data_IF_785242309335
#
_entry.id   IF_785242309335
#
_cell.length_a   1.000
_cell.length_b   1.000
_cell.length_c   1.000
_cell.angle_alpha   90.00
_cell.angle_beta   90.00
_cell.angle_gamma   90.00
#
_symmetry.space_group_name_H-M   'P 1'
#
loop_
_entity.id
_entity.type
_entity.pdbx_description
1 polymer ?
#
# COMPACT_ATOMS: atom_id res chain seq x y z
N UNK A 1 -10.70 -2.47 -4.20
CA UNK A 1 -9.60 -1.02 -3.62
C UNK A 1 -9.58 -1.75 -2.14
N UNK A 2 -8.36 -1.34 -1.83
CA UNK A 2 -7.23 -1.54 -0.64
C UNK A 2 -6.76 -0.14 0.25
N UNK A 3 -7.10 0.08 1.24
CA UNK A 3 -6.43 1.16 1.47
C UNK A 3 -5.79 1.06 3.45
N UNK A 4 -5.09 1.51 3.92
CA UNK A 4 -4.75 1.44 5.18
C UNK A 4 -4.46 2.54 5.93
N UNK A 5 -4.68 3.34 6.77
CA UNK A 5 -4.31 4.54 7.44
C UNK A 5 -3.00 3.99 8.18
N UNK A 6 -2.56 3.49 8.93
CA UNK A 6 -1.15 3.20 8.78
C UNK A 6 -0.50 2.36 8.14
N UNK A 7 0.47 2.91 7.46
CA UNK A 7 1.66 1.82 6.47
C UNK A 7 2.30 0.85 7.12
N UNK A 8 1.73 -0.62 6.08
CA UNK A 8 1.96 -1.75 7.07
C UNK A 8 1.22 -2.43 7.69
N UNK A 9 0.06 -1.86 8.17
CA UNK A 9 -0.73 -2.32 8.76
C UNK A 9 -1.75 -3.31 7.87
N UNK A 10 -2.61 -4.44 8.54
CA UNK A 10 -3.82 -4.87 7.56
C UNK A 10 -4.09 -3.83 6.64
N UNK A 11 -5.03 -4.30 5.38
CA UNK A 11 -5.91 -4.13 4.59
C UNK A 11 -7.26 -3.38 4.86
N UNK A 12 -8.18 -2.27 5.11
CA UNK A 12 -9.37 -2.61 4.61
C UNK A 12 -9.75 -2.64 3.08
N UNK A 13 -10.82 -2.79 2.79
CA UNK A 13 -11.81 -3.05 1.27
C UNK A 13 -12.96 -1.89 0.95
N UNK A 14 -13.20 -1.00 1.21
CA UNK A 14 -14.06 0.09 1.31
C UNK A 14 -14.56 -0.13 -0.16
N UNK A 15 -15.91 0.16 -0.16
CA UNK A 15 -17.04 0.11 -1.45
C UNK A 15 -16.60 1.30 -1.89
N UNK A 16 -16.10 2.51 -1.43
CA UNK A 16 -15.97 3.60 -2.09
C UNK A 16 -14.49 4.32 -1.53
N UNK A 17 -13.75 5.16 -2.17
CA UNK A 17 -12.75 5.90 -1.96
C UNK A 17 -12.73 7.00 -2.91
N UNK A 18 -12.42 8.32 -1.92
CA UNK A 18 -12.35 10.01 -2.79
C UNK A 18 -10.69 9.80 -2.78
N UNK A 19 -10.45 9.78 -4.01
CA UNK A 19 -9.40 9.82 -4.60
C UNK A 19 -8.86 11.18 -5.13
N UNK A 20 -8.03 12.14 -4.35
CA UNK A 20 -7.31 13.37 -3.69
C UNK A 20 -6.04 12.88 -4.36
N UNK A 21 -5.58 14.19 -5.06
CA UNK A 21 -3.95 14.54 -5.56
C UNK A 21 -2.84 14.02 -4.79
N UNK A 22 -3.33 13.43 -3.67
CA UNK A 22 -1.97 13.06 -2.37
C UNK A 22 -2.65 11.76 -2.37
N UNK A 23 -3.60 11.05 -3.01
CA UNK A 23 -3.95 9.29 -3.12
C UNK A 23 -5.35 9.37 -2.53
N UNK A 24 -6.03 8.10 -1.78
CA UNK A 24 -7.33 8.06 -1.32
C UNK A 24 -7.13 8.63 0.11
N UNK A 25 -8.02 9.49 0.32
CA UNK A 25 -8.17 9.91 1.16
C UNK A 25 -8.18 8.90 2.60
N UNK A 26 -7.25 9.09 3.91
CA UNK A 26 -7.29 8.70 4.71
C UNK A 26 -5.93 7.47 4.61
N UNK A 27 -5.79 7.36 3.38
CA UNK A 27 -4.71 6.14 2.90
C UNK A 27 -2.77 6.31 3.54
N UNK A 28 -2.36 5.31 4.69
CA UNK A 28 -1.36 5.62 4.79
C UNK A 28 -0.63 6.88 5.57
N UNK A 29 -1.70 7.83 5.81
CA UNK A 29 -1.26 8.93 6.81
C UNK A 29 -0.31 8.63 7.71
N UNK A 30 0.19 7.24 7.99
CA UNK A 30 0.20 6.72 9.29
C UNK A 30 1.70 6.18 9.13
N UNK A 31 2.72 6.12 9.90
CA UNK A 31 3.63 4.83 9.46
C UNK A 31 4.15 4.37 10.96
N UNK A 32 4.78 3.54 10.88
CA UNK A 32 5.46 2.83 12.22
C UNK A 32 7.53 2.86 12.02
N UNK A 33 7.73 3.62 12.69
CA UNK A 33 9.32 3.63 12.85
C UNK A 33 10.26 2.60 13.94
N UNK A 34 11.17 2.06 14.09
CA UNK A 34 12.12 1.96 14.91
C UNK A 34 12.92 2.96 15.80
N UNK A 35 13.66 2.87 16.70
CA UNK A 35 14.58 3.82 17.65
C UNK A 35 15.63 4.34 16.84
N UNK A 36 15.84 3.84 15.74
CA UNK A 36 16.26 4.64 14.60
C UNK A 36 15.98 5.69 13.93
N UNK A 37 15.12 5.81 13.81
CA UNK A 37 13.83 6.45 13.30
C UNK A 37 13.47 6.28 11.42
N UNK A 38 13.96 4.55 11.15
CA UNK A 38 14.03 3.84 10.18
C UNK A 38 12.16 3.20 10.30
N UNK A 39 11.63 3.42 8.72
CA UNK A 39 10.59 2.99 8.28
C UNK A 39 10.85 1.35 8.78
N UNK A 40 9.35 0.93 9.73
CA UNK A 40 9.11 -0.27 10.03
C UNK A 40 8.09 -1.10 8.83
N UNK A 41 8.61 -1.88 7.79
CA UNK A 41 8.49 -2.76 6.32
C UNK A 41 7.59 -3.83 6.33
N UNK A 42 6.82 -4.11 6.09
CA UNK A 42 6.50 -5.60 5.91
C UNK A 42 7.52 -6.52 5.73
N UNK A 43 8.51 -6.45 4.77
CA UNK A 43 9.88 -7.23 4.59
C UNK A 43 10.18 -7.08 5.60
N UNK A 44 10.65 -6.09 6.33
CA UNK A 44 11.54 -6.47 7.57
C UNK A 44 10.64 -7.23 8.70
N UNK A 45 9.46 -7.17 9.16
CA UNK A 45 8.46 -7.69 9.75
C UNK A 45 6.88 -7.87 9.37
N UNK A 46 6.55 -9.15 9.16
CA UNK A 46 5.09 -9.09 8.79
C UNK A 46 4.14 -9.01 10.03
N UNK A 47 4.70 -9.18 11.31
CA UNK A 47 4.24 -9.24 12.41
C UNK A 47 2.61 -7.98 12.22
N UNK A 48 3.29 -6.98 12.11
CA UNK A 48 2.02 -5.94 12.04
C UNK A 48 1.17 -6.03 11.16
N UNK A 49 1.26 -6.81 10.08
CA UNK A 49 -0.10 -6.83 9.53
C UNK A 49 -1.29 -7.35 9.79
N UNK A 50 -1.27 -7.85 11.26
CA UNK A 50 -2.23 -8.42 11.81
C UNK A 50 -3.44 -7.56 12.64
N UNK A 51 -2.55 -6.67 12.25
CA UNK A 51 -2.99 -5.23 12.92
C UNK A 51 -4.01 -4.53 12.04
N UNK A 52 -5.36 -4.08 12.33
CA UNK A 52 -6.27 -3.43 11.68
C UNK A 52 -6.38 -1.90 12.41
N UNK A 53 -6.01 -0.79 11.56
CA UNK A 53 -6.09 0.72 12.09
C UNK A 53 -7.27 1.36 11.73
N UNK A 54 -7.96 1.78 12.63
CA UNK A 54 -9.17 2.76 12.07
C UNK A 54 -8.43 4.49 13.01
N UNK A 55 -8.44 5.26 11.70
CA UNK A 55 -8.34 6.70 12.22
C UNK A 55 -10.20 7.38 11.60
N UNK A 56 -10.92 7.98 13.49
CA UNK A 56 -11.64 9.17 12.92
C UNK A 56 -10.84 10.23 12.96
N UNK A 57 -10.93 11.48 11.88
CA UNK A 57 -10.34 12.41 12.10
C UNK A 57 -10.95 13.53 12.46
N UNK A 58 -12.32 12.74 12.76
CA UNK A 58 -13.31 14.35 13.44
C UNK A 58 -13.15 14.12 15.30
N UNK A 59 -12.65 12.92 15.86
CA UNK A 59 -12.57 12.73 16.67
C UNK A 59 -11.48 12.34 17.29
N UNK A 60 -10.31 12.98 16.49
CA UNK A 60 -8.36 12.65 16.42
C UNK A 60 -8.55 11.20 17.29
N UNK A 61 -9.39 10.14 16.86
CA UNK A 61 -8.76 9.19 17.41
C UNK A 61 -8.49 8.06 16.66
N UNK A 62 -7.60 7.09 17.16
CA UNK A 62 -6.81 6.28 16.54
C UNK A 62 -7.39 4.52 17.28
N UNK A 63 -7.76 4.20 16.31
CA UNK A 63 -8.50 2.37 17.10
C UNK A 63 -7.21 1.05 16.66
N UNK A 64 -6.88 0.31 16.87
CA UNK A 64 -6.10 -1.30 16.58
C UNK A 64 -6.70 -2.03 16.99
N UNK A 65 -7.00 -3.24 16.41
CA UNK A 65 -8.29 -3.97 16.24
C UNK A 65 -7.08 -5.14 15.64
N UNK A 66 -7.27 -6.33 15.96
CA UNK A 66 -6.87 -7.35 15.73
C UNK A 66 -7.70 -8.87 16.03
N UNK A 67 -7.43 -9.50 14.51
CA UNK A 67 -8.75 -10.73 14.72
C UNK A 67 -10.15 -10.21 14.92
N UNK A 68 -10.65 -9.43 14.88
CA UNK A 68 -11.86 -8.40 14.92
C UNK A 68 -12.36 -7.71 16.21
N UNK A 69 -10.98 -8.23 17.06
CA UNK A 69 -11.29 -7.51 18.49
C UNK A 69 -10.58 -6.33 18.74
N UNK A 70 -10.82 -5.22 19.72
CA UNK A 70 -10.18 -4.20 19.44
C UNK A 70 -9.40 -4.30 20.85
N UNK A 71 -7.77 -4.16 20.16
CA UNK A 71 -6.75 -4.17 20.93
C UNK A 71 -6.24 -3.10 21.96
N UNK A 72 -6.65 -1.82 21.66
CA UNK A 72 -6.59 -0.32 21.78
C UNK A 72 -7.07 0.66 21.26
N UNK A 73 -7.17 1.68 21.98
CA UNK A 73 -8.00 2.90 21.34
C UNK A 73 -7.88 3.91 21.80
N UNK A 74 -7.38 5.11 21.36
CA UNK A 74 -7.17 6.29 22.11
C UNK A 74 -7.14 8.09 21.07
N UNK A 75 -6.82 9.06 22.16
CA UNK A 75 -6.44 10.14 21.02
C UNK A 75 -5.61 10.11 20.47
N UNK A 76 -5.27 10.90 19.12
CA UNK A 76 -4.30 10.62 18.74
C UNK A 76 -3.11 11.67 18.71
N UNK A 77 -2.83 11.76 20.09
CA UNK A 77 -1.91 13.16 20.62
C UNK A 77 -0.53 13.20 19.59
N UNK A 78 -0.34 14.53 18.82
CA UNK A 78 0.64 14.72 18.45
C UNK A 78 2.18 15.03 19.55
N UNK A 79 2.95 14.47 20.00
CA UNK A 79 4.19 14.83 20.01
C UNK A 79 5.15 15.10 19.57
N UNK A 80 6.51 14.91 19.63
CA UNK A 80 7.76 15.55 18.75
C UNK A 80 7.96 15.25 17.32
N UNK A 81 8.56 16.13 17.04
CA UNK A 81 8.75 15.85 15.64
C UNK A 81 9.68 14.73 15.13
N UNK A 82 9.78 14.63 13.77
CA UNK A 82 10.94 13.57 13.55
C UNK A 82 11.01 13.43 11.59
N UNK A 83 11.87 13.22 11.69
CA UNK A 83 12.55 13.01 10.00
C UNK A 83 12.99 11.48 10.13
N UNK A 84 11.89 10.81 9.45
CA UNK A 84 11.76 9.00 8.99
C UNK A 84 13.10 8.89 7.99
N UNK A 85 13.47 7.92 7.94
CA UNK A 85 14.12 7.20 7.10
C UNK A 85 13.16 6.10 6.38
N UNK A 86 12.77 6.39 4.72
CA UNK A 86 12.54 5.52 4.40
C UNK A 86 13.19 4.87 2.98
N UNK A 87 13.53 3.48 3.89
CA UNK A 87 14.77 2.45 3.03
C UNK A 87 16.00 2.86 2.71
N UNK A 88 16.51 4.13 3.28
CA UNK A 88 18.00 4.80 2.86
C UNK A 88 17.92 5.82 1.79
N UNK A 89 16.22 5.87 1.33
CA UNK A 89 15.98 6.22 -0.35
C UNK A 89 15.47 7.94 0.08
N UNK A 90 14.70 8.07 0.88
CA UNK A 90 13.97 9.03 1.16
C UNK A 90 13.89 9.39 2.83
N UNK A 91 13.65 10.93 2.76
CA UNK A 91 13.73 11.44 4.57
C UNK A 91 11.84 11.86 4.48
N UNK A 92 11.08 11.64 5.33
CA UNK A 92 9.70 11.83 5.58
C UNK A 92 9.55 12.38 6.69
N UNK A 93 9.14 13.74 6.62
CA UNK A 93 9.33 14.28 8.06
C UNK A 93 7.52 13.94 8.42
N UNK A 94 7.68 13.96 9.52
CA UNK A 94 6.13 13.78 10.44
C UNK A 94 6.18 14.25 12.13
N UNK A 95 5.05 13.49 12.93
CA UNK A 95 5.21 14.15 13.66
C UNK A 95 4.69 12.61 14.77
N UNK A 96 5.86 12.38 15.68
CA UNK A 96 4.84 10.84 16.80
C UNK A 96 3.83 10.98 16.96
N UNK A 97 3.27 10.11 16.84
CA UNK A 97 1.54 10.29 17.73
C UNK A 97 2.16 9.40 19.03
N UNK A 98 1.54 9.92 19.87
CA UNK A 98 1.91 9.25 21.35
C UNK A 98 0.19 8.47 21.62
N UNK A 99 0.32 7.49 22.06
CA UNK A 99 -1.01 6.54 22.54
C UNK A 99 -0.63 5.28 22.67
N UNK A 100 -1.71 4.40 23.05
CA UNK A 100 -1.51 3.12 23.84
C UNK A 100 -0.97 2.08 22.38
N UNK A 101 -1.25 2.55 21.34
CA UNK A 101 -0.87 1.58 20.32
C UNK A 101 0.95 1.38 19.73
N UNK A 102 1.90 2.80 20.53
CA UNK A 102 3.07 2.01 20.78
C UNK A 102 3.77 1.13 21.30
N UNK A 103 2.85 0.83 22.28
CA UNK A 103 3.41 -0.38 23.42
C UNK A 103 2.56 -1.59 22.58
N UNK A 104 1.45 -1.79 22.21
CA UNK A 104 1.01 -2.60 21.01
C UNK A 104 2.14 -3.37 19.47
N UNK A 105 2.29 -1.97 19.31
CA UNK A 105 2.89 -2.25 17.99
C UNK A 105 4.86 -2.93 18.51
N UNK A 106 5.12 -2.41 19.36
CA UNK A 106 6.61 -2.49 19.77
C UNK A 106 6.53 -3.82 20.47
N UNK A 107 5.68 -4.43 21.09
CA UNK A 107 5.37 -5.80 21.22
C UNK A 107 5.45 -7.29 20.62
N UNK A 108 4.45 -6.79 19.05
CA UNK A 108 4.52 -7.14 18.03
C UNK A 108 5.31 -7.00 17.04
N UNK A 109 6.46 -5.68 17.14
CA UNK A 109 7.28 -5.46 16.44
C UNK A 109 8.90 -7.00 16.64
N UNK A 110 8.72 -6.50 17.93
CA UNK A 110 9.49 -7.14 19.46
C UNK A 110 10.73 -6.34 19.22
N UNK A 111 10.61 -5.07 18.98
CA UNK A 111 11.88 -4.08 19.20
C UNK A 111 10.83 -2.52 19.33
N UNK A 112 11.73 -2.11 20.31
CA UNK A 112 10.62 -0.53 20.48
C UNK A 112 9.88 0.43 19.10
N UNK A 113 8.80 0.08 18.44
CA UNK A 113 8.56 1.11 17.77
C UNK A 113 7.58 2.60 18.12
N UNK A 114 7.32 3.64 17.54
CA UNK A 114 6.62 4.46 17.51
C UNK A 114 5.53 4.92 16.07
N UNK A 115 4.49 4.98 16.25
CA UNK A 115 3.64 5.84 15.22
C UNK A 115 3.78 7.04 14.90
N UNK A 116 4.01 7.30 13.62
CA UNK A 116 4.31 8.73 12.96
C UNK A 116 3.17 9.16 12.61
N UNK A 117 3.00 10.42 12.05
CA UNK A 117 1.78 11.31 11.45
C UNK A 117 2.32 11.74 10.31
N UNK A 118 2.18 11.88 9.28
CA UNK A 118 3.31 12.64 8.34
C UNK A 118 2.53 13.57 8.50
N UNK A 119 3.91 14.36 7.96
CA UNK A 119 3.45 15.97 8.12
C UNK A 119 2.53 16.77 6.57
N UNK A 120 3.38 16.05 5.61
CA UNK A 120 2.43 16.14 4.22
C UNK A 120 1.24 15.28 3.65
N UNK A 121 0.36 15.43 3.37
CA UNK A 121 -0.25 13.91 2.96
C UNK A 121 -0.04 13.26 1.25
N UNK A 122 -0.15 12.46 1.99
CA UNK A 122 0.59 11.64 0.69
C UNK A 122 1.79 11.11 0.73
N UNK A 123 2.63 12.17 1.76
CA UNK A 123 4.08 11.30 1.69
C UNK A 123 4.03 9.58 2.60
N UNK A 124 2.97 9.45 3.22
CA UNK A 124 3.23 7.52 3.30
C UNK A 124 3.41 6.50 2.49
N UNK A 125 3.04 7.21 1.16
CA UNK A 125 3.19 5.73 0.14
C UNK A 125 4.29 5.91 0.35
N UNK A 126 4.94 4.66 -0.70
CA UNK A 126 6.21 4.46 -1.39
C UNK A 126 6.81 5.42 -2.45
N UNK A 127 5.87 5.66 -3.25
CA UNK A 127 6.49 6.46 -4.55
C UNK A 127 5.35 7.19 -4.94
N UNK A 128 4.04 6.55 -6.08
CA UNK A 128 3.00 7.17 -6.36
C UNK A 128 1.81 7.07 -5.21
N UNK A 129 0.06 8.22 -5.49
CA UNK A 129 -0.46 8.15 -4.88
C UNK A 129 -1.31 6.91 -5.16
N UNK A 130 -1.41 6.55 -6.63
CA UNK A 130 -1.95 5.68 -6.97
C UNK A 130 -1.52 4.73 -7.63
N UNK A 131 -2.02 3.11 -7.05
CA UNK A 131 -1.49 1.68 -8.02
C UNK A 131 -2.58 0.91 -8.78
N UNK A 132 -2.54 0.14 -9.53
CA UNK A 132 -3.14 -0.23 -10.55
C UNK A 132 -2.74 -1.77 -10.59
N UNK A 133 -3.91 -3.07 -10.61
CA UNK A 133 -3.68 -4.20 -11.10
C UNK A 133 -4.50 -4.78 -11.09
N UNK A 134 -4.34 -5.44 -12.23
CA UNK A 134 -5.46 -6.52 -12.94
C UNK A 134 -5.95 -7.82 -12.01
N UNK A 135 -6.66 -8.06 -12.10
CA UNK A 135 -6.91 -9.66 -11.29
C UNK A 135 -6.57 -10.64 -12.31
N UNK A 136 -6.60 -10.60 -13.24
CA UNK A 136 -6.29 -11.22 -14.78
C UNK A 136 -4.50 -11.68 -14.69
N UNK A 137 -4.14 -10.14 -14.24
CA UNK A 137 -2.42 -10.64 -13.58
C UNK A 137 -1.97 -11.22 -12.45
N UNK A 138 -2.84 -11.14 -11.81
CA UNK A 138 -2.97 -11.97 -10.56
C UNK A 138 -2.91 -13.72 -10.97
N UNK A 139 -4.15 -14.14 -11.76
CA UNK A 139 -4.82 -15.29 -12.38
C UNK A 139 -3.05 -15.83 -12.84
N UNK A 140 -2.94 -15.05 -13.55
CA UNK A 140 -1.98 -15.55 -14.64
C UNK A 140 -0.60 -16.24 -14.15
N UNK A 141 -0.30 -14.90 -13.20
CA UNK A 141 0.92 -15.34 -11.88
C UNK A 141 0.67 -16.83 -11.39
N UNK A 142 -0.46 -16.96 -11.13
CA UNK A 142 -1.02 -18.36 -10.27
C UNK A 142 -0.36 -19.45 -11.38
N UNK A 143 -1.31 -19.24 -12.84
CA UNK A 143 -1.12 -20.18 -13.61
C UNK A 143 0.32 -20.61 -14.02
N UNK A 144 1.54 -19.24 -14.40
CA UNK A 144 2.55 -19.45 -14.70
C UNK A 144 3.45 -20.42 -13.64
N UNK A 145 3.23 -20.33 -12.23
CA UNK A 145 3.32 -20.81 -11.27
C UNK A 145 3.16 -22.23 -10.56
N UNK A 146 2.30 -22.59 -11.20
CA UNK A 146 1.87 -23.65 -10.91
C UNK A 146 0.74 -23.71 -9.42
N UNK A 147 0.39 -23.02 -8.82
CA UNK A 147 -0.22 -22.95 -7.76
C UNK A 147 -2.01 -22.49 -8.15
N UNK A 148 -2.74 -22.95 -6.84
CA UNK A 148 -4.31 -23.03 -7.31
C UNK A 148 -4.35 -20.99 -7.24
N UNK A 149 -3.80 -20.16 -6.28
CA UNK A 149 -4.35 -19.20 -6.21
C UNK A 149 -3.12 -18.06 -5.66
N UNK A 150 -3.23 -17.20 -6.05
CA UNK A 150 -2.30 -16.02 -5.46
C UNK A 150 -3.42 -14.97 -4.94
N UNK A 151 -3.34 -15.02 -3.55
CA UNK A 151 -3.94 -13.81 -2.76
C UNK A 151 -3.74 -11.85 -3.61
N UNK A 152 -4.39 -10.96 -3.97
CA UNK A 152 -3.86 -9.75 -4.53
C UNK A 152 -3.57 -8.99 -3.45
N UNK A 153 -3.91 -9.38 -2.27
CA UNK A 153 -3.81 -8.38 -0.96
C UNK A 153 -2.15 -8.53 -0.67
N UNK A 154 -1.23 -9.19 -1.28
CA UNK A 154 -0.29 -9.34 -1.06
C UNK A 154 0.79 -8.27 -1.78
N UNK A 155 0.27 -7.40 -2.50
CA UNK A 155 0.46 -6.68 -3.71
C UNK A 155 0.33 -5.13 -2.95
N UNK A 156 -0.80 -5.21 -2.29
CA UNK A 156 -1.69 -3.88 -1.49
C UNK A 156 -2.01 -2.55 -2.66
N UNK A 157 -2.34 -2.82 -3.88
CA UNK A 157 -2.26 -2.09 -4.74
C UNK A 157 -3.86 -1.66 -4.21
N UNK A 158 -4.09 -0.23 -4.58
CA UNK A 158 -5.28 0.85 -3.90
C UNK A 158 -6.09 0.38 -4.99
N UNK A 159 -6.26 0.25 -6.24
CA UNK A 159 -7.48 -0.52 -7.59
C UNK A 159 -6.82 -1.23 -7.81
N UNK A 160 -7.44 -2.90 -7.89
CA UNK A 160 -7.92 -3.76 -8.79
C UNK A 160 -8.53 -4.10 -9.50
N UNK A 161 -8.67 -4.42 -10.47
CA UNK A 161 -9.60 -4.25 -11.68
C UNK A 161 -9.82 -5.57 -12.65
N UNK A 162 -10.60 -5.50 -13.22
CA UNK A 162 -10.80 -6.97 -14.01
C UNK A 162 -11.57 -6.91 -15.31
N UNK A 163 -11.65 -7.92 -16.19
CA UNK A 163 -12.21 -8.00 -17.52
C UNK A 163 -11.53 -7.89 -18.51
N UNK A 164 -10.09 -7.82 -18.18
CA UNK A 164 -9.19 -7.14 -19.26
C UNK A 164 -7.80 -8.15 -19.38
N UNK A 165 -7.24 -8.46 -20.64
CA UNK A 165 -5.95 -9.35 -20.31
C UNK A 165 -5.21 -9.42 -19.30
N UNK A 166 -4.29 -9.86 -19.15
CA UNK A 166 -3.11 -10.28 -17.97
C UNK A 166 -2.53 -9.48 -18.86
N UNK A 167 -1.53 -8.89 -17.54
CA UNK A 167 -0.92 -7.67 -17.99
C UNK A 167 -0.95 -6.42 -18.85
N UNK A 168 -2.24 -5.97 -19.01
CA UNK A 168 -2.60 -5.49 -20.07
C UNK A 168 -2.09 -4.04 -19.48
N UNK A 169 -2.27 -3.92 -18.06
CA UNK A 169 -1.58 -2.31 -17.03
C UNK A 169 -0.03 -2.14 -17.95
N UNK A 170 0.64 -3.07 -18.36
CA UNK A 170 2.29 -2.68 -18.82
C UNK A 170 2.45 -1.67 -20.24
N UNK A 171 0.65 -1.58 -20.67
CA UNK A 171 0.49 -0.81 -21.90
C UNK A 171 0.05 0.54 -21.77
N UNK A 172 -0.16 1.00 -20.29
CA UNK A 172 -0.77 1.71 -19.84
C UNK A 172 0.36 3.34 -19.82
N UNK A 173 1.86 3.03 -19.36
CA UNK A 173 2.89 3.94 -19.20
C UNK A 173 2.42 5.72 -20.18
N UNK A 174 1.91 6.40 -19.74
CA UNK A 174 1.36 7.87 -19.89
C UNK A 174 0.07 7.70 -20.21
N UNK A 175 -0.60 7.31 -20.27
CA UNK A 175 -2.14 7.50 -20.60
C UNK A 175 -2.52 7.68 -19.73
N UNK A 176 -3.47 8.20 -19.83
CA UNK A 176 -4.69 8.68 -18.79
C UNK A 176 -6.26 8.10 -18.72
N UNK A 177 -6.32 7.57 -17.26
CA UNK A 177 -7.66 6.06 -16.65
C UNK A 177 -8.47 7.15 -16.34
N UNK A 178 -10.30 7.09 -16.56
CA UNK A 178 -10.82 7.57 -15.90
C UNK A 178 -11.63 6.09 -15.37
N UNK A 179 -11.69 6.47 -13.77
CA UNK A 179 -11.96 5.33 -12.71
C UNK A 179 -12.63 5.94 -11.93
N UNK A 180 -14.52 5.76 -12.18
CA UNK A 180 -15.76 6.35 -11.79
C UNK A 180 -15.15 7.64 -12.11
N UNK A 181 -15.44 8.78 -11.09
CA UNK A 181 -15.85 10.34 -11.10
C UNK A 181 -13.94 10.92 -10.97
N UNK A 182 -12.79 9.73 -10.97
CA UNK A 182 -11.42 10.63 -10.96
C UNK A 182 -10.77 9.97 -12.43
N UNK A 183 -9.99 11.02 -12.48
CA UNK A 183 -8.94 10.93 -13.45
C UNK A 183 -7.35 10.67 -13.01
N UNK A 184 -6.66 9.56 -13.86
CA UNK A 184 -5.45 9.49 -13.06
C UNK A 184 -4.04 9.15 -14.29
N UNK A 185 -3.18 9.56 -14.40
CA UNK A 185 -2.36 9.38 -15.57
C UNK A 185 -1.23 8.38 -14.94
N UNK A 186 -1.06 7.32 -15.77
CA UNK A 186 -0.67 5.90 -15.86
C UNK A 186 0.99 6.20 -15.93
N UNK A 187 2.03 6.17 -14.44
CA UNK A 187 3.44 6.38 -14.56
C UNK A 187 3.89 5.35 -15.08
N UNK A 188 4.93 4.74 -14.08
CA UNK A 188 5.81 4.07 -14.35
C UNK A 188 5.02 2.30 -13.70
N UNK A 189 5.84 1.10 -14.01
CA UNK A 189 5.55 -0.24 -13.43
C UNK A 189 6.08 -0.36 -11.80
N UNK A 190 5.24 -0.54 -10.97
CA UNK A 190 5.51 -1.21 -9.40
C UNK A 190 6.55 -1.77 -9.65
N UNK A 191 8.27 -1.69 -9.01
CA UNK A 191 8.76 -2.83 -8.46
C UNK A 191 8.55 -3.29 -7.42
N UNK A 192 8.78 -4.60 -7.12
CA UNK A 192 8.17 -5.68 -6.18
C UNK A 192 9.25 -6.00 -5.42
N UNK A 193 9.31 -6.02 -4.01
CA UNK A 193 10.27 -6.74 -3.18
C UNK A 193 9.47 -7.58 -2.14
N UNK A 194 10.70 -8.24 -1.40
CA UNK A 194 10.49 -9.34 -0.59
C UNK A 194 9.03 -8.87 0.05
N UNK A 195 8.50 -8.17 0.41
CA UNK A 195 6.69 -7.80 1.31
C UNK A 195 5.53 -8.64 0.90
N UNK A 196 5.63 -8.50 -0.82
CA UNK A 196 4.54 -9.66 -1.30
C UNK A 196 4.89 -11.18 -0.81
N UNK A 197 6.25 -11.32 -0.37
CA UNK A 197 6.28 -12.88 0.33
C UNK A 197 5.53 -13.83 1.11
N UNK A 198 4.50 -12.02 1.85
CA UNK A 198 4.38 -12.62 3.11
C UNK A 198 2.53 -12.81 3.10
N UNK A 199 2.13 -13.50 3.86
CA UNK A 199 0.93 -13.48 3.62
C UNK A 199 0.13 -12.35 4.33
N UNK A 200 -0.93 -12.01 3.66
CA UNK A 200 -1.49 -10.31 4.02
C UNK A 200 -2.22 -10.46 5.54
N UNK A 201 -2.39 -11.41 5.69
CA UNK A 201 -3.26 -11.51 7.47
C UNK A 201 -2.51 -12.10 8.61
N UNK A 202 -1.41 -12.79 8.28
CA UNK A 202 -0.39 -13.34 9.45
C UNK A 202 1.14 -13.23 9.15
N UNK A 203 0.86 -12.59 8.01
CA UNK A 203 2.56 -11.78 7.98
C UNK A 203 3.55 -12.74 8.03
N UNK A 204 3.58 -14.43 7.52
CA UNK A 204 4.20 -15.61 7.16
C UNK A 204 4.86 -15.29 5.94
N UNK A 205 6.35 -15.61 5.52
CA UNK A 205 6.68 -16.18 4.36
C UNK A 205 6.19 -17.49 3.97
N UNK A 206 5.47 -17.08 3.04
CA UNK A 206 4.62 -18.92 2.40
C UNK A 206 4.33 -18.36 1.45
N UNK A 207 5.04 -17.77 0.56
CA UNK A 207 4.56 -17.89 -1.17
C UNK A 207 5.93 -16.67 -1.74
N UNK A 208 6.72 -17.40 -2.40
CA UNK A 208 7.78 -16.62 -3.00
C UNK A 208 7.34 -15.88 -4.45
N UNK A 209 6.51 -14.95 -3.87
CA UNK A 209 5.92 -14.15 -5.08
C UNK A 209 7.26 -13.37 -6.22
N UNK A 210 8.09 -13.11 -5.26
CA UNK A 210 8.90 -11.99 -6.08
C UNK A 210 9.62 -13.37 -7.37
N UNK A 211 10.19 -14.57 -7.10
CA UNK A 211 10.63 -15.53 -7.51
C UNK A 211 9.96 -16.02 -8.47
N UNK A 212 8.63 -15.91 -8.06
CA UNK A 212 7.57 -16.33 -9.47
C UNK A 212 7.22 -15.41 -10.09
N UNK A 213 7.05 -14.14 -10.11
CA UNK A 213 7.14 -13.05 -11.56
C UNK A 213 8.10 -13.69 -12.18
N UNK A 214 9.95 -13.26 -11.48
CA UNK A 214 10.89 -13.36 -11.95
C UNK A 214 11.12 -14.36 -13.56
N UNK A 215 10.48 -15.35 -12.83
CA UNK A 215 10.65 -17.04 -13.90
C UNK A 215 10.20 -16.34 -14.92
N UNK A 216 8.73 -15.94 -15.47
CA UNK A 216 8.19 -15.81 -16.40
C UNK A 216 8.12 -14.24 -16.94
N UNK A 217 8.18 -13.11 -15.95
CA UNK A 217 8.49 -12.19 -16.52
C UNK A 217 9.96 -11.07 -16.25
N UNK A 218 10.87 -11.95 -15.96
CA UNK A 218 12.65 -11.34 -15.95
C UNK A 218 12.87 -10.49 -15.11
N UNK A 219 13.96 -10.17 -15.11
CA UNK A 219 14.75 -8.97 -14.04
C UNK A 219 14.26 -7.47 -15.15
N UNK A 220 13.64 -6.53 -15.46
CA UNK A 220 13.37 -5.39 -15.75
C UNK A 220 13.95 -3.97 -15.33
N UNK A 221 14.35 -3.25 -16.41
CA UNK A 221 15.49 -1.97 -15.66
C UNK A 221 14.23 -0.81 -15.85
N UNK A 222 14.05 -0.47 -15.18
CA UNK A 222 12.86 0.54 -14.96
C UNK A 222 13.48 2.35 -14.52
N UNK A 223 12.78 3.70 -13.65
CA UNK A 223 13.86 4.30 -13.31
C UNK A 223 13.78 4.19 -11.36
N UNK A 224 13.32 2.64 -11.11
CA UNK A 224 13.64 2.89 -9.99
C UNK A 224 15.06 1.61 -10.03
N UNK A 225 15.76 1.02 -10.91
CA UNK A 225 16.94 0.30 -11.31
C UNK A 225 16.05 -0.90 -11.70
N UNK A 226 17.09 -2.15 -11.30
CA UNK A 226 17.29 -3.15 -11.47
C UNK A 226 15.81 -4.14 -10.69
N UNK A 227 14.70 -4.62 -10.87
CA UNK A 227 13.85 -4.93 -10.23
C UNK A 227 12.38 -5.95 -11.15
N UNK A 228 11.46 -6.41 -10.14
CA UNK A 228 11.02 -7.63 -10.90
C UNK A 228 9.83 -6.54 -10.77
N UNK A 229 9.02 -6.04 -12.02
CA UNK A 229 7.66 -5.27 -11.75
C UNK A 229 6.32 -6.01 -11.95
N UNK A 230 5.47 -5.56 -11.42
CA UNK A 230 3.92 -6.28 -11.25
C UNK A 230 3.08 -4.83 -10.71
N UNK A 231 2.15 -4.88 -11.86
CA UNK A 231 0.87 -3.44 -11.71
C UNK A 231 1.80 -2.40 -11.93
N UNK A 232 1.01 -1.21 -12.28
CA UNK A 232 1.56 -0.13 -12.33
C UNK A 232 1.09 0.89 -11.31
N UNK A 233 2.29 2.25 -11.34
CA UNK A 233 1.51 3.34 -10.72
C UNK A 233 0.81 4.72 -11.15
N UNK A 234 0.35 5.59 -10.55
CA UNK A 234 -0.65 5.97 -11.26
C UNK A 234 -0.61 7.90 -10.33
N UNK A 235 -0.83 8.70 -10.94
CA UNK A 235 -0.90 9.99 -10.03
C UNK A 235 -2.20 10.75 -10.67
N UNK A 236 -2.96 11.33 -9.59
CA UNK A 236 -4.33 11.75 -9.66
C UNK A 236 -4.46 13.28 -10.45
N UNK A 237 -5.01 13.06 -11.55
CA UNK A 237 -4.93 14.06 -12.78
C UNK A 237 -6.38 15.45 -12.35
N UNK A 238 -7.43 14.29 -12.11
CA UNK A 238 -8.79 14.83 -11.29
C UNK A 238 -9.09 13.92 -10.41
N UNK A 239 -9.24 15.20 -8.84
CA UNK A 239 -10.10 13.87 -7.92
C UNK A 239 -11.57 13.59 -8.21
N UNK A 240 -12.16 12.91 -7.36
CA UNK A 240 -13.37 12.10 -7.45
C UNK A 240 -13.35 11.23 -6.78
N UNK A 241 -14.86 10.67 -6.82
CA UNK A 241 -15.33 9.08 -5.62
C UNK A 241 -14.59 8.21 -6.85
N UNK A 242 -14.30 7.67 -6.40
CA UNK A 242 -14.27 5.78 -7.19
C UNK A 242 -14.60 4.87 -6.54
N UNK A 243 -15.50 4.21 -7.01
CA UNK A 243 -16.62 2.42 -5.98
C UNK A 243 -16.32 1.72 -6.85
N UNK A 244 -16.48 0.61 -6.08
CA UNK A 244 -16.33 -0.82 -6.63
C UNK A 244 -17.47 -1.25 -7.87
N UNK A 245 -17.05 -1.45 -8.88
CA UNK A 245 -18.12 -1.98 -9.87
C UNK A 245 -17.69 -0.74 -10.64
N UNK A 246 -16.87 0.44 -10.74
CA UNK A 246 -17.04 1.44 -11.63
C UNK A 246 -16.51 1.30 -13.04
N UNK A 247 -16.49 1.27 -13.90
CA UNK A 247 -16.15 1.24 -15.21
C UNK A 247 -14.89 1.93 -14.97
N UNK A 248 -13.16 1.41 -15.36
CA UNK A 248 -12.14 1.50 -15.98
C UNK A 248 -12.15 1.21 -17.51
N UNK A 249 -12.06 3.40 -18.09
CA UNK A 249 -11.68 3.76 -19.35
C UNK A 249 -9.92 4.41 -19.82
N UNK A 250 -9.35 3.06 -20.75
CA UNK A 250 -8.35 4.10 -21.08
C UNK A 250 -8.48 4.53 -22.32
N UNK A 251 -8.01 5.84 -22.16
CA UNK A 251 -7.66 6.88 -23.31
C UNK A 251 -6.61 6.81 -24.31
N UNK A 252 -6.52 6.75 -25.04
CA UNK A 252 -5.46 7.10 -26.42
C UNK A 252 -4.73 7.68 -25.86
N UNK A 253 -3.45 8.00 -26.17
CA UNK A 253 -2.21 8.85 -25.54
C UNK A 253 -3.21 10.37 -27.16
N UNK A 254 -3.03 11.43 -26.52
CA UNK A 254 -3.30 12.21 -26.88
C UNK A 254 -1.64 12.88 -28.08
#
# INVERSE_FOLDING_TARGET
MSTTPVKGLALHHPDAVLLLRTGAAGDREFFVIDGRDRLISIWKTGRLVRFRAAHDPKMGRITLSSAGVEVCDGPAQLGAPVIADFYGERKVAGTVVEGPWNAVLSDAAGEPVRLVRASDPGAGHDEHPVTLLGEESVAELARRSGVRSVDAQRFRMLISFSGLSAHVEDCWPGRTIEVGEALVRVGGPVPRCAATTRDPDRGARDLPTVRMIRSYRGVQVNEFGRGVNFGVYADVVREGVVRVGDPLIVWPVG
#
